data_IF_775623015859
#
_entry.id   IF_775623015859
#
_cell.length_a   1.000
_cell.length_b   1.000
_cell.length_c   1.000
_cell.angle_alpha   90.00
_cell.angle_beta   90.00
_cell.angle_gamma   90.00
#
_symmetry.space_group_name_H-M   'P 1'
#
loop_
_entity.id
_entity.type
_entity.pdbx_description
1 polymer ?
#
# COMPACT_ATOMS: atom_id res chain seq x y z
N UNK A 1 14.31 -9.40 0.81
CA UNK A 1 14.76 -8.20 2.50
C UNK A 1 13.11 -7.40 3.00
N UNK A 2 12.27 -6.98 2.59
CA UNK A 2 11.40 -6.36 2.68
C UNK A 2 10.33 -7.21 3.75
N UNK A 3 10.12 -8.64 3.47
CA UNK A 3 9.41 -9.52 4.24
C UNK A 3 9.92 -10.12 5.34
N UNK A 4 11.34 -9.52 5.69
CA UNK A 4 12.42 -10.20 6.62
C UNK A 4 12.00 -8.84 7.73
N UNK A 5 11.98 -7.20 7.03
CA UNK A 5 11.68 -6.26 8.08
C UNK A 5 10.32 -6.49 8.31
N UNK A 6 9.48 -6.79 8.31
CA UNK A 6 8.05 -6.83 8.26
C UNK A 6 7.87 -8.35 9.29
N UNK A 7 8.73 -9.06 9.69
CA UNK A 7 8.66 -9.76 10.08
C UNK A 7 9.64 -9.72 11.82
N UNK A 8 10.35 -8.42 11.43
CA UNK A 8 10.62 -7.99 13.04
C UNK A 8 12.08 -8.21 12.93
N UNK A 9 12.75 -9.17 11.97
CA UNK A 9 14.54 -9.64 12.46
C UNK A 9 14.65 -10.11 10.91
N UNK A 10 15.38 -11.23 10.34
CA UNK A 10 15.87 -11.72 9.35
C UNK A 10 15.15 -13.16 8.76
N UNK A 11 13.92 -13.56 9.36
CA UNK A 11 12.90 -14.25 9.07
C UNK A 11 11.98 -13.92 8.26
N UNK A 12 11.93 -14.09 7.10
CA UNK A 12 11.23 -14.19 5.75
C UNK A 12 9.63 -14.96 6.27
N UNK A 13 10.10 -15.63 7.23
CA UNK A 13 8.23 -16.51 7.18
C UNK A 13 7.83 -15.99 7.84
N UNK A 14 7.52 -14.65 9.06
CA UNK A 14 7.51 -14.16 10.09
C UNK A 14 6.42 -12.62 9.09
N UNK A 15 7.59 -12.19 7.92
CA UNK A 15 7.12 -11.43 7.36
C UNK A 15 5.93 -11.70 6.24
N UNK A 16 5.22 -13.12 5.82
CA UNK A 16 4.75 -13.68 5.10
C UNK A 16 3.31 -13.20 5.43
N UNK A 17 2.75 -12.70 6.52
CA UNK A 17 1.45 -12.49 6.91
C UNK A 17 1.03 -10.86 6.35
N UNK A 18 2.09 -10.00 6.29
CA UNK A 18 1.99 -8.98 5.51
C UNK A 18 1.74 -9.05 4.10
N UNK A 19 2.38 -9.60 2.96
CA UNK A 19 1.94 -10.24 1.97
C UNK A 19 0.84 -10.98 1.83
N UNK A 20 0.34 -11.56 2.80
CA UNK A 20 -0.52 -12.35 2.65
C UNK A 20 -2.08 -11.18 3.02
N UNK A 21 -1.94 -10.31 3.64
CA UNK A 21 -3.05 -9.32 3.86
C UNK A 21 -3.17 -8.56 2.46
N UNK A 22 -2.13 -8.38 1.67
CA UNK A 22 -2.21 -7.42 0.22
C UNK A 22 -3.39 -8.37 0.12
N UNK A 23 -2.55 -9.87 -0.45
CA UNK A 23 -3.38 -10.47 -1.45
C UNK A 23 -4.88 -10.72 -1.10
N UNK A 24 -5.20 -10.94 0.06
CA UNK A 24 -6.66 -10.75 0.60
C UNK A 24 -7.15 -10.06 0.19
N UNK A 25 -6.68 -8.24 0.34
CA UNK A 25 -7.38 -7.27 -0.10
C UNK A 25 -7.50 -7.09 -1.53
N UNK A 26 -6.79 -7.71 -2.48
CA UNK A 26 -7.06 -7.36 -3.75
C UNK A 26 -7.73 -8.34 -4.52
N UNK A 27 -7.98 -9.60 -3.56
CA UNK A 27 -9.09 -10.67 -3.60
C UNK A 27 -10.25 -9.77 -3.71
N UNK A 28 -10.54 -9.24 -2.50
CA UNK A 28 -11.62 -8.56 -2.10
C UNK A 28 -12.37 -7.56 -3.64
N UNK A 29 -11.40 -7.34 -4.46
CA UNK A 29 -12.03 -6.89 -5.75
C UNK A 29 -12.45 -7.33 -6.95
N UNK A 30 -12.15 -8.67 -6.73
CA UNK A 30 -12.44 -9.82 -7.59
C UNK A 30 -11.38 -9.43 -8.66
N UNK A 31 -10.11 -9.27 -8.82
CA UNK A 31 -9.00 -8.98 -9.67
C UNK A 31 -7.88 -9.94 -9.50
N UNK A 32 -7.50 -10.89 -10.68
CA UNK A 32 -6.47 -11.74 -10.87
C UNK A 32 -5.45 -11.28 -9.63
N UNK A 33 -4.47 -12.02 -9.22
CA UNK A 33 -3.49 -11.48 -8.47
C UNK A 33 -1.95 -12.98 -9.08
N UNK A 34 -0.52 -11.83 -9.49
CA UNK A 34 0.16 -12.34 -9.07
C UNK A 34 1.56 -11.61 -8.35
N UNK A 35 2.35 -12.40 -7.50
CA UNK A 35 3.47 -11.77 -7.40
C UNK A 35 4.75 -12.25 -7.51
N UNK A 36 4.94 -10.95 -7.85
CA UNK A 36 6.80 -10.75 -7.85
C UNK A 36 7.64 -10.06 -6.94
N UNK A 37 8.56 -11.24 -7.14
CA UNK A 37 9.60 -10.93 -5.99
C UNK A 37 11.09 -9.94 -6.76
N UNK A 38 11.37 -8.80 -6.45
CA UNK A 38 12.28 -8.60 -7.43
C UNK A 38 13.43 -9.28 -6.23
N UNK A 39 14.66 -9.67 -7.45
CA UNK A 39 15.93 -10.43 -6.99
C UNK A 39 16.85 -9.43 -6.25
N UNK A 40 17.56 -9.90 -5.49
CA UNK A 40 18.68 -8.51 -4.82
C UNK A 40 20.06 -9.94 -4.49
N UNK A 41 21.12 -9.34 -5.08
CA UNK A 41 22.44 -10.12 -4.83
C UNK A 41 22.37 -10.93 -3.54
N UNK A 42 21.64 -10.68 -2.20
CA UNK A 42 22.06 -10.92 -1.26
C UNK A 42 21.00 -12.27 -0.42
N UNK A 43 19.98 -12.15 -2.10
CA UNK A 43 18.83 -12.84 -1.31
C UNK A 43 18.88 -14.55 -1.57
N UNK A 44 18.85 -15.18 -0.67
CA UNK A 44 19.28 -16.61 -0.67
C UNK A 44 18.23 -17.56 -1.48
N UNK A 45 18.37 -18.50 -2.16
CA UNK A 45 17.15 -19.15 -3.00
C UNK A 45 16.87 -19.94 -1.90
N UNK A 46 16.76 -20.39 -0.73
CA UNK A 46 16.14 -21.25 0.31
C UNK A 46 14.60 -20.05 0.75
N UNK A 47 15.33 -18.68 0.82
CA UNK A 47 14.29 -17.70 1.10
C UNK A 47 13.25 -17.21 0.07
N UNK A 48 13.81 -17.47 -1.47
CA UNK A 48 13.03 -17.07 -2.20
C UNK A 48 11.90 -18.40 -2.57
N UNK A 49 12.09 -19.60 -2.20
CA UNK A 49 11.44 -20.88 -2.39
C UNK A 49 10.95 -20.93 -1.19
N UNK A 50 10.73 -20.35 0.00
CA UNK A 50 9.54 -20.13 1.19
C UNK A 50 8.68 -18.79 0.46
N UNK A 51 8.90 -18.07 0.02
CA UNK A 51 8.15 -16.98 -0.46
C UNK A 51 6.69 -17.58 -1.52
N UNK A 52 8.03 -18.22 -2.75
CA UNK A 52 7.43 -19.34 -3.83
C UNK A 52 6.35 -20.05 -3.22
N UNK A 53 6.59 -21.28 -2.39
CA UNK A 53 5.62 -22.20 -1.77
C UNK A 53 4.97 -21.93 -0.77
N UNK A 54 4.53 -20.80 -0.50
CA UNK A 54 3.71 -19.82 0.30
C UNK A 54 2.48 -19.30 -1.02
N UNK A 55 3.05 -18.59 -2.04
CA UNK A 55 2.25 -18.41 -3.23
C UNK A 55 1.87 -19.74 -3.55
N UNK A 56 2.15 -20.46 -3.85
CA UNK A 56 1.56 -21.96 -4.54
C UNK A 56 0.30 -22.30 -3.42
N UNK A 57 0.90 -22.81 -2.32
CA UNK A 57 0.25 -23.64 -1.48
C UNK A 57 -1.38 -22.48 -1.56
N UNK A 58 -1.70 -21.25 -1.89
CA UNK A 58 -3.01 -19.97 -2.25
C UNK A 58 -2.98 -19.82 -3.46
N UNK A 59 -2.45 -21.35 -4.82
CA UNK A 59 -2.88 -20.89 -5.89
C UNK A 59 -2.28 -19.99 -6.32
N UNK A 60 -1.50 -19.17 -5.94
CA UNK A 60 -1.24 -17.28 -6.92
C UNK A 60 0.18 -17.71 -7.21
N UNK A 61 0.17 -16.86 -8.93
CA UNK A 61 1.25 -17.17 -9.80
C UNK A 61 2.25 -16.55 -9.12
N UNK A 62 3.39 -16.98 -8.73
CA UNK A 62 4.74 -16.28 -8.48
C UNK A 62 6.13 -16.17 -9.71
N UNK A 63 6.26 -15.08 -9.68
CA UNK A 63 7.80 -15.31 -10.46
C UNK A 63 9.13 -14.13 -9.64
N UNK A 64 10.01 -14.46 -10.12
CA UNK A 64 11.29 -14.39 -9.63
C UNK A 64 11.40 -13.31 -10.79
N UNK A 65 11.68 -11.84 -10.61
CA UNK A 65 12.35 -10.68 -11.53
C UNK A 65 13.27 -10.23 -11.29
N UNK A 66 14.19 -9.84 -12.30
CA UNK A 66 15.85 -9.53 -12.26
C UNK A 66 16.19 -8.07 -13.02
N UNK A 67 15.24 -7.40 -13.29
CA UNK A 67 14.70 -6.43 -14.22
C UNK A 67 15.77 -5.12 -13.76
N UNK A 68 16.44 -5.17 -12.94
CA UNK A 68 17.47 -3.95 -12.27
C UNK A 68 18.51 -4.40 -12.62
N UNK A 69 18.87 -6.14 -13.01
CA UNK A 69 20.08 -6.67 -13.42
C UNK A 69 20.27 -6.54 -14.97
N UNK A 70 19.03 -7.18 -15.44
CA UNK A 70 19.03 -7.60 -17.04
C UNK A 70 18.19 -7.26 -17.46
N UNK A 71 17.88 -6.10 -16.96
CA UNK A 71 16.75 -5.28 -17.86
C UNK A 71 15.39 -6.00 -18.05
N UNK A 72 14.83 -5.96 -19.78
CA UNK A 72 13.63 -6.90 -20.13
C UNK A 72 13.74 -8.12 -19.99
N UNK A 73 14.87 -8.80 -20.14
CA UNK A 73 15.36 -10.18 -20.38
C UNK A 73 15.22 -10.78 -18.88
N UNK A 74 15.02 -10.46 -17.34
CA UNK A 74 14.84 -10.44 -16.18
C UNK A 74 13.59 -10.14 -15.68
N UNK A 75 12.16 -10.21 -16.83
CA UNK A 75 10.91 -9.46 -16.61
C UNK A 75 10.15 -10.80 -17.62
N UNK A 76 11.12 -11.77 -18.22
CA UNK A 76 10.09 -12.31 -19.07
C UNK A 76 9.25 -13.44 -18.37
N UNK A 77 9.86 -14.30 -17.79
CA UNK A 77 8.91 -14.85 -16.74
C UNK A 77 7.52 -14.56 -16.06
N UNK A 78 7.87 -13.32 -15.30
CA UNK A 78 6.66 -12.81 -15.13
C UNK A 78 5.75 -12.57 -16.19
N UNK A 79 6.54 -11.52 -17.49
CA UNK A 79 5.19 -11.61 -18.33
C UNK A 79 4.74 -12.19 -19.13
N UNK A 80 5.62 -13.23 -19.18
CA UNK A 80 4.87 -14.85 -19.32
C UNK A 80 3.43 -15.08 -18.30
N UNK A 81 4.07 -15.22 -17.02
CA UNK A 81 2.87 -15.51 -16.06
C UNK A 81 1.77 -14.99 -16.04
N UNK A 82 2.11 -13.12 -16.38
CA UNK A 82 1.43 -12.62 -16.34
C UNK A 82 0.08 -12.59 -17.44
N UNK A 83 0.35 -12.46 -18.64
CA UNK A 83 -0.33 -12.93 -20.06
C UNK A 83 -1.32 -13.99 -20.10
N UNK A 84 -0.93 -15.44 -19.23
CA UNK A 84 -1.42 -16.44 -19.06
C UNK A 84 -2.73 -16.56 -17.97
N UNK A 85 -2.08 -15.37 -16.52
CA UNK A 85 -3.41 -15.21 -15.69
C UNK A 85 -4.25 -14.13 -16.61
N UNK A 86 -4.15 -13.23 -17.51
CA UNK A 86 -4.47 -12.61 -17.68
C UNK A 86 -5.87 -13.41 -18.87
N UNK A 87 -5.32 -14.22 -19.75
CA UNK A 87 -6.17 -15.04 -20.72
C UNK A 87 -7.01 -16.10 -19.40
N UNK A 88 -6.88 -16.95 -18.85
CA UNK A 88 -7.45 -17.78 -18.08
C UNK A 88 -8.15 -17.63 -16.74
N UNK A 89 -7.97 -16.39 -16.41
CA UNK A 89 -8.63 -16.19 -15.05
C UNK A 89 -9.29 -14.46 -15.30
N UNK A 90 -10.35 -14.22 -16.27
CA UNK A 90 -11.20 -13.11 -15.98
C UNK A 90 -11.13 -12.24 -14.65
N UNK A 91 -11.09 -10.97 -14.77
CA UNK A 91 -11.47 -10.59 -13.56
C UNK A 91 -12.91 -10.07 -13.26
N UNK A 92 -13.86 -9.94 -11.96
CA UNK A 92 -14.89 -9.54 -11.67
C UNK A 92 -15.27 -8.50 -10.77
N UNK A 93 -14.09 -6.73 -11.16
CA UNK A 93 -13.79 -6.08 -10.29
C UNK A 93 -14.99 -5.63 -9.58
N UNK A 94 -15.16 -5.65 -8.63
CA UNK A 94 -15.80 -4.45 -7.60
C UNK A 94 -15.47 -3.74 -7.10
N UNK A 95 -16.40 -2.47 -6.56
CA UNK A 95 -15.95 -1.43 -5.51
C UNK A 95 -15.77 -2.11 -3.76
N UNK A 96 -15.09 -1.59 -3.27
CA UNK A 96 -15.18 -2.36 -1.81
C UNK A 96 -16.56 -1.85 -0.95
N UNK A 97 -17.01 -1.00 -1.47
CA UNK A 97 -18.15 -0.15 -0.78
C UNK A 97 -19.24 0.63 -1.62
N UNK A 98 -20.61 0.92 -1.64
CA UNK A 98 -21.28 1.70 -1.91
C UNK A 98 -20.85 3.19 -1.42
N UNK A 99 -20.68 3.71 -2.53
CA UNK A 99 -20.25 5.59 -2.07
C UNK A 99 -21.84 6.05 -1.39
N UNK A 100 -22.89 5.90 -1.51
CA UNK A 100 -23.86 5.93 -1.13
C UNK A 100 -24.29 5.65 0.43
N UNK A 101 -23.35 4.91 1.12
CA UNK A 101 -22.96 4.45 2.45
C UNK A 101 -22.95 5.54 3.27
N UNK A 102 -23.22 5.79 4.78
CA UNK A 102 -22.68 7.35 5.60
C UNK A 102 -21.29 6.59 5.92
N UNK A 103 -20.77 8.21 5.44
CA UNK A 103 -19.36 8.57 5.98
C UNK A 103 -18.43 7.88 6.91
N UNK A 104 -19.17 7.25 8.01
CA UNK A 104 -18.60 6.31 8.59
C UNK A 104 -18.58 4.88 8.61
N UNK A 105 -19.57 4.32 7.86
CA UNK A 105 -19.59 2.98 7.30
C UNK A 105 -18.51 3.09 5.69
N UNK A 106 -18.37 3.61 5.17
CA UNK A 106 -17.38 3.86 4.27
C UNK A 106 -15.89 3.54 5.14
N UNK A 107 -15.56 4.74 6.05
CA UNK A 107 -14.14 4.32 6.58
C UNK A 107 -14.04 3.27 7.35
N UNK A 108 -14.82 2.41 8.14
CA UNK A 108 -15.02 1.88 8.42
C UNK A 108 -14.67 0.27 7.98
N UNK A 109 -15.84 0.54 6.52
CA UNK A 109 -15.51 -0.32 5.54
C UNK A 109 -13.94 -0.82 5.12
N UNK A 110 -13.51 -0.07 4.83
CA UNK A 110 -12.01 0.46 4.62
C UNK A 110 -10.79 -0.37 6.23
N UNK A 111 -11.61 0.51 6.72
CA UNK A 111 -10.37 -0.06 7.95
C UNK A 111 -10.22 -1.39 8.47
N UNK A 112 -11.89 -1.70 8.40
CA UNK A 112 -11.41 -3.47 8.53
C UNK A 112 -11.25 -4.53 7.91
N UNK A 113 -12.02 -3.69 6.18
CA UNK A 113 -11.64 -5.04 5.12
C UNK A 113 -9.94 -4.98 4.71
N UNK A 114 -9.67 -4.05 4.69
CA UNK A 114 -8.69 -3.63 4.08
C UNK A 114 -7.44 -3.57 5.03
N UNK A 115 -7.40 -3.30 6.21
CA UNK A 115 -6.04 -3.20 7.20
C UNK A 115 -6.34 -4.09 8.34
N UNK A 116 -7.57 -4.64 8.54
CA UNK A 116 -7.99 -5.59 9.65
C UNK A 116 -7.81 -5.09 11.25
N UNK A 117 -8.32 -3.59 11.05
CA UNK A 117 -8.75 -2.94 12.33
C UNK A 117 -9.81 -3.88 12.98
N UNK A 118 -10.03 -3.59 14.20
CA UNK A 118 -11.05 -3.82 14.98
C UNK A 118 -12.12 -2.77 14.78
N UNK A 119 -11.70 -1.71 15.36
CA UNK A 119 -12.74 -0.46 15.09
C UNK A 119 -12.24 0.71 14.45
N UNK A 120 -13.02 2.03 14.34
CA UNK A 120 -12.44 3.35 14.08
C UNK A 120 -13.13 3.87 15.07
N UNK A 121 -12.45 4.99 15.29
CA UNK A 121 -12.52 5.57 16.74
C UNK A 121 -12.55 7.31 15.66
N UNK A 122 -13.37 8.33 16.11
CA UNK A 122 -13.36 9.77 15.74
C UNK A 122 -13.05 10.85 16.38
N UNK A 123 -12.46 11.68 16.66
CA UNK A 123 -12.31 12.79 17.37
C UNK A 123 -13.64 13.76 17.21
N UNK A 124 -13.74 14.82 18.25
CA UNK A 124 -14.76 15.75 18.12
C UNK A 124 -14.74 16.53 16.92
N UNK A 125 -13.71 17.04 16.32
CA UNK A 125 -13.54 17.51 15.23
C UNK A 125 -14.05 16.71 14.05
N UNK A 126 -13.51 15.48 14.02
CA UNK A 126 -13.63 14.69 12.28
C UNK A 126 -15.79 14.23 13.25
N UNK A 127 -16.05 14.45 14.21
CA UNK A 127 -17.61 14.19 14.58
C UNK A 127 -18.32 15.46 13.40
N UNK A 128 -17.77 16.65 13.74
CA UNK A 128 -17.91 18.04 13.05
C UNK A 128 -18.20 18.01 11.68
N UNK A 129 -16.95 17.49 11.24
CA UNK A 129 -16.50 17.41 10.07
C UNK A 129 -17.62 16.39 9.10
N UNK A 130 -17.80 15.14 9.63
CA UNK A 130 -18.68 14.43 9.34
C UNK A 130 -20.35 14.94 8.70
N UNK A 131 -20.38 15.68 10.17
CA UNK A 131 -22.19 16.53 9.67
C UNK A 131 -21.87 18.07 8.99
N UNK A 132 -21.05 17.87 9.21
CA UNK A 132 -20.73 19.23 7.85
C UNK A 132 -20.74 18.74 6.79
N UNK A 133 -20.22 17.55 6.40
CA UNK A 133 -20.20 16.65 4.93
C UNK A 133 -21.51 16.37 4.70
N UNK A 134 -22.43 15.79 5.75
CA UNK A 134 -23.69 16.00 5.35
C UNK A 134 -24.75 17.18 5.19
N UNK A 135 -24.34 18.39 5.75
CA UNK A 135 -25.08 19.55 5.61
C UNK A 135 -24.73 20.01 3.91
N UNK A 136 -23.60 19.48 3.69
CA UNK A 136 -22.94 20.40 2.20
C UNK A 136 -23.18 19.10 1.48
N UNK A 137 -24.15 18.16 1.64
CA UNK A 137 -24.30 17.27 0.51
C UNK A 137 -23.20 16.91 0.16
N UNK A 138 -22.11 16.37 0.47
CA UNK A 138 -20.50 15.59 -0.14
C UNK A 138 -20.50 14.42 0.74
N UNK A 139 -21.69 13.59 0.97
CA UNK A 139 -21.55 12.36 1.93
C UNK A 139 -21.64 11.30 0.82
N UNK A 140 -21.89 11.64 -0.43
CA UNK A 140 -21.97 10.99 -1.20
C UNK A 140 -20.67 10.53 -1.84
N UNK A 141 -19.59 11.46 -1.44
CA UNK A 141 -17.98 10.81 -2.25
C UNK A 141 -17.46 9.92 -1.89
N UNK A 142 -16.57 9.31 -2.60
CA UNK A 142 -15.38 8.26 -1.56
C UNK A 142 -14.76 9.02 -0.65
N UNK A 143 -13.83 7.99 -0.09
CA UNK A 143 -13.27 8.28 0.47
C UNK A 143 -11.15 7.82 0.53
N UNK A 144 -10.76 8.65 0.65
CA UNK A 144 -9.07 8.82 0.65
C UNK A 144 -8.11 8.68 1.85
N UNK A 145 -8.34 7.82 2.75
CA UNK A 145 -7.55 7.84 4.12
C UNK A 145 -6.49 8.05 3.73
N UNK A 146 -5.78 9.49 4.40
CA UNK A 146 -4.63 9.75 4.96
C UNK A 146 -3.53 9.13 5.77
N UNK A 147 -2.93 7.92 5.62
CA UNK A 147 -2.76 7.42 7.00
C UNK A 147 -1.27 7.20 6.60
N UNK A 148 -0.22 6.81 7.41
CA UNK A 148 1.17 6.15 7.26
C UNK A 148 1.62 4.95 6.58
N UNK A 149 1.88 5.26 5.65
CA UNK A 149 2.03 3.92 4.60
C UNK A 149 3.26 2.71 5.21
N UNK A 150 4.12 2.92 6.38
CA UNK A 150 4.84 1.69 7.23
C UNK A 150 4.34 0.91 7.31
N UNK A 151 2.79 0.59 7.92
CA UNK A 151 2.22 -0.33 8.24
C UNK A 151 0.81 -0.33 7.97
N UNK A 152 -0.02 -1.64 8.29
CA UNK A 152 -1.12 -1.82 8.00
C UNK A 152 -2.43 -0.65 9.06
N UNK A 153 -1.97 -0.36 10.19
CA UNK A 153 -2.49 0.13 11.28
C UNK A 153 -1.98 1.80 11.01
N UNK A 154 -2.91 3.01 12.09
CA UNK A 154 -2.27 4.24 12.07
C UNK A 154 -0.96 4.53 12.66
N UNK A 155 -0.12 3.36 13.17
CA UNK A 155 1.18 3.62 14.12
C UNK A 155 2.36 3.02 13.16
N UNK A 156 2.95 3.50 12.13
CA UNK A 156 4.07 3.29 11.58
C UNK A 156 4.97 2.36 12.48
N UNK A 157 5.41 2.33 12.99
CA UNK A 157 5.68 1.00 14.44
C UNK A 157 5.39 -0.17 14.29
N UNK A 158 4.18 -0.54 13.89
CA UNK A 158 3.65 -1.70 13.94
C UNK A 158 3.76 -2.29 12.98
N UNK A 159 4.68 -3.54 12.16
CA UNK A 159 5.07 -3.98 10.98
C UNK A 159 4.14 -5.15 11.14
N UNK A 160 3.96 -5.35 9.74
CA UNK A 160 3.77 -7.20 9.43
C UNK A 160 2.69 -7.25 9.42
N UNK A 161 1.63 -7.76 10.04
CA UNK A 161 0.13 -7.98 9.81
C UNK A 161 -0.65 -7.80 11.35
N UNK A 162 -0.46 -6.54 11.48
CA UNK A 162 -0.96 -6.10 13.73
C UNK A 162 -2.60 -6.88 13.53
N UNK A 163 -2.86 -6.89 14.80
CA UNK A 163 -4.43 -7.24 15.13
C UNK A 163 -4.42 -6.49 16.00
N UNK A 164 -5.78 -6.26 16.47
CA UNK A 164 -6.11 -5.89 18.27
C UNK A 164 -5.91 -3.90 18.22
N UNK A 165 -6.23 -3.70 16.61
CA UNK A 165 -6.07 -2.54 17.23
C UNK A 165 -7.02 -1.50 16.06
N UNK A 166 -7.28 -0.39 16.87
CA UNK A 166 -8.24 0.67 15.85
C UNK A 166 -7.40 1.65 15.01
N UNK A 167 -8.40 2.45 14.08
CA UNK A 167 -7.95 3.44 13.41
C UNK A 167 -8.92 4.57 13.91
N UNK A 168 -7.62 5.76 14.31
CA UNK A 168 -8.47 7.42 14.67
C UNK A 168 -8.07 8.04 13.40
N UNK A 169 -10.05 8.62 13.55
CA UNK A 169 -9.52 9.76 12.81
C UNK A 169 -9.67 10.96 13.19
N UNK A 170 -8.87 12.05 12.91
CA UNK A 170 -8.52 13.61 13.94
C UNK A 170 -9.76 14.17 13.21
N UNK A 171 -9.37 14.49 11.91
CA UNK A 171 -10.08 15.48 11.14
C UNK A 171 -10.52 14.79 9.50
N UNK A 172 -11.72 15.41 9.06
CA UNK A 172 -12.25 14.84 7.43
C UNK A 172 -11.82 16.19 6.60
N UNK A 173 -10.34 16.10 5.38
CA UNK A 173 -10.68 17.06 4.77
C UNK A 173 -12.08 17.11 3.06
N UNK A 174 -11.88 17.99 2.54
CA UNK A 174 -13.06 17.43 1.60
C UNK A 174 -12.19 18.36 0.94
N UNK A 175 -11.87 17.40 -0.28
CA UNK A 175 -11.33 17.84 -1.90
C UNK A 175 -12.64 18.21 -2.58
N UNK A 176 -13.20 18.83 -2.88
CA UNK A 176 -14.67 18.57 -3.78
C UNK A 176 -14.33 18.58 -5.13
N UNK A 177 -13.43 19.65 -5.38
CA UNK A 177 -12.96 19.57 -7.05
C UNK A 177 -12.58 18.29 -7.55
N UNK A 178 -11.84 17.21 -6.84
CA UNK A 178 -11.08 15.96 -6.77
C UNK A 178 -12.49 15.18 -7.16
N UNK A 179 -13.19 15.31 -5.93
CA UNK A 179 -15.00 14.54 -5.82
C UNK A 179 -14.03 13.46 -4.62
N UNK A 180 -13.48 13.57 -3.37
CA UNK A 180 -13.38 12.52 -2.52
C UNK A 180 -13.24 13.55 -1.26
N UNK A 181 -13.17 11.96 0.04
CA UNK A 181 -13.09 13.07 1.31
C UNK A 181 -11.59 12.53 1.91
N UNK A 182 -11.15 13.32 2.64
CA UNK A 182 -10.02 12.66 3.20
C UNK A 182 -9.91 12.55 4.89
N UNK A 183 -10.10 11.46 5.20
CA UNK A 183 -9.80 10.97 6.62
C UNK A 183 -8.95 11.11 6.81
N UNK A 184 -7.87 12.18 7.94
CA UNK A 184 -6.95 11.98 8.44
C UNK A 184 -6.18 11.44 9.71
N UNK A 185 -5.70 10.13 9.50
CA UNK A 185 -5.64 9.41 10.87
C UNK A 185 -4.79 10.28 11.38
N UNK A 186 -2.97 10.00 11.39
CA UNK A 186 -1.73 11.00 11.92
C UNK A 186 -1.54 12.46 11.07
N UNK A 187 -0.38 12.91 11.47
CA UNK A 187 0.30 13.93 10.96
C UNK A 187 0.75 13.40 9.36
N UNK A 188 0.56 13.90 8.39
CA UNK A 188 0.68 13.83 7.38
C UNK A 188 1.91 15.23 6.57
N UNK A 189 2.94 14.91 6.18
CA UNK A 189 4.16 16.08 5.44
C UNK A 189 3.44 16.11 4.21
N UNK A 190 2.95 17.95 4.37
CA UNK A 190 2.14 17.88 3.31
C UNK A 190 3.85 18.71 2.46
N UNK A 191 4.38 19.40 3.02
CA UNK A 191 5.65 20.34 2.79
C UNK A 191 6.99 19.39 3.35
N UNK A 192 7.69 18.54 2.55
CA UNK A 192 8.95 18.54 3.29
C UNK A 192 10.01 19.51 3.22
N UNK A 193 10.86 18.60 4.11
CA UNK A 193 11.93 20.05 4.66
C UNK A 193 12.94 19.35 4.09
N UNK A 194 14.42 20.34 3.84
CA UNK A 194 15.26 19.70 3.29
C UNK A 194 16.24 18.93 4.46
N UNK A 195 16.92 17.81 4.51
CA UNK A 195 17.66 17.26 5.22
C UNK A 195 19.10 18.27 5.43
N UNK A 196 20.02 17.91 6.59
CA UNK A 196 20.61 18.91 6.97
C UNK A 196 21.92 19.39 6.25
N UNK A 197 22.16 18.06 5.14
CA UNK A 197 23.08 18.16 4.12
C UNK A 197 22.34 18.03 2.56
N UNK A 198 21.63 18.85 2.23
CA UNK A 198 20.94 19.18 0.69
C UNK A 198 21.86 18.30 -0.49
N UNK A 199 21.13 17.99 -1.18
CA UNK A 199 22.23 17.36 -2.42
C UNK A 199 22.35 18.52 -3.36
N UNK A 200 21.37 19.64 -3.01
CA UNK A 200 22.16 20.88 -3.90
C UNK A 200 23.66 21.58 -4.09
N UNK A 201 23.68 21.05 -2.26
CA UNK A 201 25.29 21.44 -2.13
C UNK A 201 26.11 20.70 -3.13
N UNK A 202 26.01 19.35 -3.73
CA UNK A 202 26.59 18.81 -4.63
C UNK A 202 26.29 18.76 -6.27
N UNK A 203 25.11 19.38 -6.19
CA UNK A 203 24.58 19.69 -7.56
C UNK A 203 25.66 21.16 -8.75
N UNK A 204 26.02 20.41 -9.64
CA UNK A 204 26.90 21.36 -10.59
C UNK A 204 26.87 21.18 -11.49
N UNK A 205 27.70 21.68 -12.96
CA UNK A 205 27.34 21.76 -14.06
C UNK A 205 28.98 22.10 -15.00
N UNK A 206 29.68 20.89 -15.64
CA UNK A 206 30.79 21.52 -16.77
C UNK A 206 30.54 22.18 -17.36
N UNK A 207 31.85 22.56 -17.91
CA UNK A 207 32.08 23.31 -19.08
C UNK A 207 31.22 22.52 -20.03
N UNK A 208 31.05 21.24 -20.65
CA UNK A 208 30.51 20.36 -21.60
C UNK A 208 29.27 20.31 -21.32
N UNK A 209 28.42 21.05 -20.16
CA UNK A 209 27.23 20.68 -19.85
C UNK A 209 26.65 19.57 -19.01
N UNK A 210 27.36 18.61 -18.62
CA UNK A 210 26.92 17.61 -17.60
C UNK A 210 26.86 17.92 -16.46
N UNK A 211 25.88 17.36 -15.98
CA UNK A 211 25.13 17.62 -15.03
C UNK A 211 25.72 16.73 -13.68
N UNK A 212 26.41 16.78 -12.44
CA UNK A 212 26.73 15.86 -11.05
C UNK A 212 25.43 16.12 -10.12
N UNK A 213 25.69 15.41 -9.72
CA UNK A 213 24.83 15.08 -8.18
C UNK A 213 23.58 15.21 -8.08
N UNK A 214 23.10 14.85 -8.91
CA UNK A 214 21.30 14.68 -9.31
C UNK A 214 20.79 13.32 -9.21
N UNK A 215 21.66 12.16 -9.36
CA UNK A 215 21.26 10.70 -9.34
C UNK A 215 22.11 10.43 -8.59
#
# INVERSE_FOLDING_TARGET
KALKKHGGGNDVKKGLPNLEKHLENISLFGVPVIVSLNHFIDDEEEEIQIVENYCNSKNIPFAVADIWSEGGEGGIELAGKLINLMQNNPSNFRFLYDVKKPVKEKIETIAKKMYGADRVVYTVLAERDIKLCEDLGLDKLPICIAKTQYSLSDDSKKVGRPKGFKITVREIKFSAGAGFLVPMTGKITTMPGLPAKPSSENIDIDDNGNIFGLY
#
